data_IF_571131678127
#
_entry.id   IF_571131678127
#
_cell.length_a   1.000
_cell.length_b   1.000
_cell.length_c   1.000
_cell.angle_alpha   90.00
_cell.angle_beta   90.00
_cell.angle_gamma   90.00
#
_symmetry.space_group_name_H-M   'P 1'
#
loop_
_entity.id
_entity.type
_entity.pdbx_description
1 polymer ?
#
# COMPACT_ATOMS: atom_id res chain seq x y z
N UNK A 1 -13.42 2.59 9.67
CA UNK A 1 -13.21 1.59 9.17
C UNK A 1 -12.61 1.18 8.00
N UNK A 2 -11.67 0.17 7.67
CA UNK A 2 -10.87 -0.10 6.50
C UNK A 2 -10.81 -1.22 7.33
N UNK A 3 -10.90 -2.21 6.43
CA UNK A 3 -10.61 -3.67 6.49
C UNK A 3 -9.39 -4.20 6.00
N UNK A 4 -8.71 -3.69 5.42
CA UNK A 4 -7.80 -4.10 4.35
C UNK A 4 -7.02 -2.77 3.88
N UNK A 5 -5.27 -2.27 3.81
CA UNK A 5 -4.35 -1.88 3.33
C UNK A 5 -3.66 -2.54 2.40
N UNK A 6 -3.69 -1.94 1.68
CA UNK A 6 -2.11 -2.53 0.40
C UNK A 6 -1.37 -1.16 -0.15
N UNK A 7 -0.41 -1.63 0.32
CA UNK A 7 0.82 -0.80 -0.37
C UNK A 7 1.27 -1.48 -1.70
N UNK A 8 0.41 -0.82 -3.14
CA UNK A 8 0.75 -0.63 -4.08
C UNK A 8 1.89 0.47 -5.08
N UNK A 9 2.96 -0.52 -5.73
CA UNK A 9 4.36 0.71 -6.42
C UNK A 9 3.74 -0.02 -7.80
N UNK A 10 3.55 1.43 -8.32
CA UNK A 10 3.62 1.68 -10.31
C UNK A 10 4.57 2.05 -10.37
N UNK A 11 4.66 2.89 -11.27
CA UNK A 11 5.78 3.66 -12.16
C UNK A 11 4.93 4.48 -12.54
N UNK A 12 3.85 4.42 -13.20
CA UNK A 12 2.98 6.07 -13.41
C UNK A 12 1.55 5.60 -13.03
N UNK A 13 0.27 6.75 -13.12
CA UNK A 13 -0.56 6.59 -12.85
C UNK A 13 -1.43 6.17 -13.97
N UNK A 14 -1.19 5.75 -15.02
CA UNK A 14 -2.20 5.09 -15.94
C UNK A 14 -1.53 3.42 -15.74
N UNK A 15 -0.70 3.07 -14.92
CA UNK A 15 -0.60 1.55 -14.60
C UNK A 15 -1.20 1.15 -13.38
N UNK A 16 -1.89 2.85 -12.51
CA UNK A 16 -3.01 2.39 -11.45
C UNK A 16 -4.08 2.17 -11.89
N UNK A 17 -4.36 3.14 -12.90
CA UNK A 17 -5.83 2.74 -13.29
C UNK A 17 -5.92 1.28 -14.09
N UNK A 18 -5.19 0.80 -14.60
CA UNK A 18 -5.20 -0.40 -15.25
C UNK A 18 -5.23 -1.34 -14.03
N UNK A 19 -4.81 -1.33 -12.92
CA UNK A 19 -4.41 -2.35 -11.57
C UNK A 19 -5.51 -2.23 -11.45
N UNK A 20 -6.35 -0.92 -10.62
CA UNK A 20 -7.89 -0.61 -10.56
C UNK A 20 -8.53 -1.55 -11.29
N UNK A 21 -8.88 -1.05 -12.39
CA UNK A 21 -9.61 -1.53 -13.01
C UNK A 21 -9.38 -2.86 -13.47
N UNK A 22 -8.28 -3.99 -12.92
CA UNK A 22 -8.30 -5.36 -12.74
C UNK A 22 -8.80 -5.74 -11.53
N UNK A 23 -8.64 -5.11 -10.41
CA UNK A 23 -8.96 -5.63 -8.88
C UNK A 23 -10.59 -5.79 -8.97
N UNK A 24 -11.37 -4.55 -8.88
CA UNK A 24 -12.63 -3.82 -9.56
C UNK A 24 -13.49 -5.05 -9.82
N UNK A 25 -12.68 -5.46 -11.22
CA UNK A 25 -13.22 -6.58 -12.12
C UNK A 25 -13.50 -8.00 -11.40
N UNK A 26 -12.36 -8.31 -10.43
CA UNK A 26 -11.42 -9.73 -10.17
C UNK A 26 -12.34 -10.21 -8.71
N UNK A 27 -12.63 -8.65 -7.99
CA UNK A 27 -13.45 -8.87 -6.60
C UNK A 27 -14.37 -7.84 -6.31
N UNK A 28 -15.75 -7.97 -5.91
CA UNK A 28 -16.51 -7.14 -5.79
C UNK A 28 -16.07 -5.84 -4.34
N UNK A 29 -15.54 -4.85 -4.64
CA UNK A 29 -15.25 -4.32 -3.50
C UNK A 29 -16.23 -3.16 -3.46
N UNK A 30 -16.92 -2.20 -2.05
CA UNK A 30 -17.75 -1.39 -2.13
C UNK A 30 -17.74 -0.38 -1.86
N UNK A 31 -16.37 -0.19 -1.01
CA UNK A 31 -15.74 1.29 -1.13
C UNK A 31 -13.96 1.36 -1.27
N UNK A 32 -13.79 2.02 -1.90
CA UNK A 32 -12.18 2.49 -1.67
C UNK A 32 -11.16 3.12 -2.24
N UNK A 33 -10.38 3.43 -0.63
CA UNK A 33 -10.28 4.68 -0.63
C UNK A 33 -8.27 4.86 -1.41
N UNK A 34 -8.11 5.33 -2.06
CA UNK A 34 -6.60 5.03 -2.70
C UNK A 34 -5.92 6.54 -1.69
N UNK A 35 -5.05 6.54 -1.39
CA UNK A 35 -3.93 7.76 -1.20
C UNK A 35 -3.09 7.42 -2.09
N UNK A 36 -2.18 8.50 -2.35
CA UNK A 36 -1.22 8.65 -3.34
C UNK A 36 0.34 9.21 -2.52
N UNK A 37 1.24 8.50 -1.99
CA UNK A 37 2.35 9.24 -1.51
C UNK A 37 3.00 10.13 -2.36
N UNK A 38 3.22 11.44 -2.11
CA UNK A 38 3.94 12.19 -3.06
C UNK A 38 5.31 11.78 -3.18
N UNK A 39 5.66 11.84 -1.80
CA UNK A 39 7.26 11.72 -1.45
C UNK A 39 7.74 10.54 -0.65
N UNK A 40 8.76 9.88 -1.05
CA UNK A 40 8.90 8.95 0.43
C UNK A 40 9.99 8.95 1.17
N UNK A 41 9.70 9.45 2.22
CA UNK A 41 10.29 9.72 3.44
C UNK A 41 11.23 9.42 3.96
N UNK A 42 11.06 7.93 4.22
CA UNK A 42 11.99 6.88 4.06
C UNK A 42 11.54 5.68 4.32
N UNK A 43 12.39 4.85 3.62
CA UNK A 43 11.84 2.90 2.89
C UNK A 43 13.08 2.29 4.04
N UNK A 44 13.27 1.80 5.01
CA UNK A 44 13.82 0.82 5.33
C UNK A 44 12.87 -1.02 6.24
N UNK A 45 13.94 -1.63 5.18
CA UNK A 45 13.53 -3.05 6.36
C UNK A 45 13.71 -3.60 7.25
N UNK A 46 15.02 -3.03 7.93
CA UNK A 46 15.35 -3.29 8.79
C UNK A 46 14.91 -2.88 10.40
N UNK A 47 14.42 -4.02 10.87
CA UNK A 47 12.92 -3.92 12.08
C UNK A 47 14.40 -3.13 13.72
N UNK A 48 13.65 -1.81 14.25
CA UNK A 48 14.34 -2.19 15.53
C UNK A 48 14.49 -3.23 16.66
N UNK A 49 15.82 -3.77 16.36
CA UNK A 49 15.97 -4.74 17.62
C UNK A 49 16.28 -4.42 18.86
N UNK A 50 16.07 -2.80 19.29
CA UNK A 50 16.18 -2.16 20.68
C UNK A 50 15.35 -2.71 21.75
N UNK A 51 14.07 -3.39 21.38
CA UNK A 51 12.80 -3.52 21.92
C UNK A 51 13.00 -5.47 22.08
N UNK A 52 14.13 -5.86 21.85
CA UNK A 52 13.95 -6.97 21.55
C UNK A 52 15.29 -8.42 22.36
N UNK A 53 16.27 -7.07 22.53
CA UNK A 53 17.37 -7.27 23.52
C UNK A 53 16.68 -6.73 25.18
N UNK A 54 15.82 -7.87 25.99
CA UNK A 54 15.69 -7.43 27.24
C UNK A 54 16.92 -7.70 28.01
N UNK A 55 17.49 -6.58 29.05
CA UNK A 55 18.84 -6.85 30.05
C UNK A 55 18.03 -7.52 31.27
#
# INVERSE_FOLDING_TARGET
>A
EIDYLMRVVVPNIAEFDKFYKRLISSVDIYDVSSSFAMERIKYTTALPLQYALEE
#
